data_IF_894462177401
#
_entry.id   IF_894462177401
#
_cell.length_a   1.000
_cell.length_b   1.000
_cell.length_c   1.000
_cell.angle_alpha   90.00
_cell.angle_beta   90.00
_cell.angle_gamma   90.00
#
_symmetry.space_group_name_H-M   'P 1'
#
loop_
_entity.id
_entity.type
_entity.pdbx_description
1 polymer ?
#
# COMPACT_ATOMS: atom_id res chain seq x y z
N UNK A 1 31.70 -17.40 41.39
CA UNK A 1 29.91 -17.90 40.58
C UNK A 1 29.51 -18.45 42.42
N UNK A 2 30.71 -19.14 43.13
CA UNK A 2 30.18 -20.02 44.59
C UNK A 2 29.89 -19.25 45.73
N UNK A 3 30.57 -17.90 45.40
CA UNK A 3 30.46 -16.98 46.78
C UNK A 3 29.45 -16.40 47.28
N UNK A 4 28.76 -15.59 45.79
CA UNK A 4 27.44 -14.89 45.22
C UNK A 4 25.96 -15.87 45.38
N UNK A 5 26.66 -17.08 45.05
CA UNK A 5 25.60 -17.81 45.53
C UNK A 5 25.04 -18.59 47.17
N UNK A 6 26.09 -18.41 47.84
CA UNK A 6 25.89 -18.94 49.30
C UNK A 6 25.59 -17.58 50.17
N UNK A 7 26.16 -16.33 49.66
CA UNK A 7 25.41 -15.11 50.63
C UNK A 7 24.02 -14.69 50.21
N UNK A 8 23.37 -14.99 49.31
CA UNK A 8 22.34 -15.18 48.60
C UNK A 8 21.38 -16.74 49.58
N UNK A 9 21.96 -16.99 50.05
CA UNK A 9 21.40 -18.45 50.87
C UNK A 9 21.47 -18.02 51.74
N UNK A 10 22.50 -17.51 52.48
CA UNK A 10 22.26 -16.95 53.59
C UNK A 10 21.28 -15.61 54.23
N UNK A 11 20.92 -15.06 53.18
CA UNK A 11 20.12 -13.96 53.54
C UNK A 11 18.57 -14.63 53.32
N UNK A 12 18.48 -15.42 52.58
CA UNK A 12 17.33 -16.06 52.76
C UNK A 12 16.41 -16.72 53.73
N UNK A 13 17.55 -17.33 54.72
CA UNK A 13 17.62 -18.11 55.93
C UNK A 13 17.21 -17.34 56.54
N UNK A 14 17.85 -16.02 57.15
CA UNK A 14 17.52 -14.30 57.92
C UNK A 14 16.74 -13.87 58.01
N UNK A 15 15.63 -14.30 56.34
CA UNK A 15 14.07 -13.82 56.28
C UNK A 15 13.05 -14.58 56.93
N UNK A 16 13.32 -16.07 57.60
CA UNK A 16 12.30 -16.86 57.94
C UNK A 16 11.55 -17.55 57.33
N UNK A 17 12.50 -17.41 55.91
CA UNK A 17 11.95 -18.57 54.87
C UNK A 17 12.35 -19.79 54.98
N UNK A 18 10.98 -20.54 55.29
CA UNK A 18 11.12 -21.96 55.73
C UNK A 18 11.49 -22.52 54.22
N UNK A 19 12.64 -23.86 54.71
CA UNK A 19 13.00 -24.32 53.26
C UNK A 19 12.26 -25.05 52.14
N UNK A 20 11.21 -25.13 52.56
CA UNK A 20 9.97 -25.59 52.18
C UNK A 20 9.71 -24.65 51.15
N UNK A 21 9.62 -23.15 51.25
CA UNK A 21 9.65 -21.92 50.22
C UNK A 21 10.32 -21.94 49.70
N UNK A 22 11.41 -22.23 49.34
CA UNK A 22 12.93 -21.57 49.20
C UNK A 22 12.89 -22.92 48.01
N UNK A 23 12.56 -24.36 48.31
CA UNK A 23 12.12 -25.41 47.09
C UNK A 23 11.35 -25.27 46.80
N UNK A 24 10.00 -24.85 46.75
CA UNK A 24 9.03 -24.38 46.25
C UNK A 24 9.46 -23.57 45.04
N UNK A 25 10.04 -22.29 45.52
CA UNK A 25 10.42 -21.10 44.58
C UNK A 25 11.33 -21.09 43.31
N UNK A 26 12.26 -22.55 43.60
CA UNK A 26 13.17 -22.76 43.43
C UNK A 26 12.89 -23.49 42.10
N UNK A 27 11.45 -24.51 42.11
CA UNK A 27 10.97 -25.61 41.81
C UNK A 27 10.08 -24.63 40.31
N UNK A 28 9.48 -23.36 41.02
CA UNK A 28 8.64 -22.69 39.67
C UNK A 28 9.15 -21.95 39.12
N UNK A 29 10.99 -21.00 39.77
CA UNK A 29 11.42 -20.74 38.51
C UNK A 29 12.18 -21.69 37.66
N UNK A 30 12.61 -23.03 37.99
CA UNK A 30 12.57 -24.11 37.06
C UNK A 30 11.82 -23.98 35.85
N UNK A 31 10.19 -24.14 36.58
CA UNK A 31 9.39 -24.84 35.59
C UNK A 31 8.94 -23.48 34.62
N UNK A 32 9.03 -22.24 34.76
CA UNK A 32 9.50 -20.69 34.54
C UNK A 32 9.97 -21.25 33.31
N UNK A 33 11.74 -21.63 33.67
CA UNK A 33 12.78 -21.26 32.64
C UNK A 33 12.31 -22.78 31.63
N UNK A 34 11.85 -23.75 31.85
CA UNK A 34 11.26 -24.72 31.21
C UNK A 34 10.03 -24.27 29.85
N UNK A 35 9.33 -23.84 30.78
CA UNK A 35 8.04 -22.52 30.18
C UNK A 35 8.82 -21.78 28.94
N UNK A 36 9.64 -21.00 29.01
CA UNK A 36 9.80 -19.92 28.32
C UNK A 36 11.08 -20.09 27.34
N UNK A 37 11.27 -21.51 27.83
CA UNK A 37 12.29 -21.81 26.44
C UNK A 37 11.29 -22.94 25.41
N UNK A 38 10.51 -22.90 25.74
CA UNK A 38 9.33 -23.97 25.03
C UNK A 38 8.58 -22.68 23.84
N UNK A 39 8.42 -21.84 24.29
CA UNK A 39 8.05 -20.58 23.96
C UNK A 39 8.80 -19.83 23.23
N UNK A 40 10.26 -19.75 23.28
CA UNK A 40 10.93 -19.12 22.35
C UNK A 40 11.35 -19.93 21.45
N UNK A 41 11.33 -21.40 21.52
CA UNK A 41 11.37 -22.80 20.25
C UNK A 41 10.48 -22.47 19.29
N UNK A 42 9.28 -22.41 20.02
CA UNK A 42 7.56 -22.13 19.40
C UNK A 42 7.70 -20.87 18.48
N UNK A 43 8.25 -19.82 19.62
CA UNK A 43 8.10 -18.38 18.20
C UNK A 43 9.03 -18.59 17.30
N UNK A 44 10.32 -19.00 17.10
CA UNK A 44 11.37 -19.04 15.97
C UNK A 44 10.61 -19.77 15.16
N UNK A 45 9.82 -21.29 15.61
CA UNK A 45 9.00 -21.82 14.84
C UNK A 45 8.24 -21.43 14.28
N UNK A 46 7.26 -20.49 14.20
CA UNK A 46 6.52 -19.50 13.84
C UNK A 46 6.69 -18.55 12.88
N UNK A 47 7.85 -18.03 13.53
CA UNK A 47 8.45 -17.03 12.71
C UNK A 47 8.79 -17.79 11.14
N UNK A 48 9.69 -18.54 11.45
CA UNK A 48 9.76 -19.86 10.53
C UNK A 48 8.89 -20.10 9.05
N UNK A 49 8.20 -20.14 10.12
CA UNK A 49 6.52 -20.80 9.00
C UNK A 49 5.79 -19.63 8.16
N UNK A 50 6.10 -18.42 9.26
CA UNK A 50 5.28 -16.85 8.33
C UNK A 50 6.33 -16.48 7.26
N UNK A 51 6.99 -16.46 7.70
CA UNK A 51 8.62 -16.35 6.57
C UNK A 51 8.34 -17.44 5.42
N UNK A 52 8.50 -18.53 5.90
CA UNK A 52 7.74 -19.52 4.15
C UNK A 52 6.78 -19.44 3.88
N UNK A 53 5.51 -19.04 4.55
CA UNK A 53 4.06 -18.85 3.89
C UNK A 53 4.25 -17.48 3.21
N UNK A 54 4.73 -16.40 3.65
CA UNK A 54 5.22 -14.96 3.15
C UNK A 54 6.33 -15.41 1.78
N UNK A 55 7.10 -15.91 1.72
CA UNK A 55 7.96 -16.49 0.53
C UNK A 55 7.00 -17.06 -0.38
N UNK A 56 6.44 -18.10 -0.10
CA UNK A 56 5.40 -18.95 -0.79
C UNK A 56 4.54 -18.14 -1.78
N UNK A 57 3.63 -16.94 -1.17
CA UNK A 57 2.57 -16.28 -1.49
C UNK A 57 3.44 -15.25 -2.41
N UNK A 58 4.30 -14.58 -2.63
CA UNK A 58 5.36 -14.46 -3.08
C UNK A 58 5.40 -14.46 -4.49
N UNK A 59 6.12 -15.81 -4.52
CA UNK A 59 6.38 -16.77 -5.38
C UNK A 59 5.17 -17.10 -6.11
N UNK A 60 3.40 -17.54 -5.64
CA UNK A 60 3.01 -18.16 -6.37
C UNK A 60 1.97 -16.39 -7.12
N UNK A 61 2.18 -15.20 -6.78
CA UNK A 61 1.98 -14.14 -6.89
C UNK A 61 2.72 -13.84 -8.66
N UNK A 62 3.99 -14.04 -8.14
CA UNK A 62 5.12 -13.72 -9.36
C UNK A 62 4.43 -14.74 -10.63
N UNK A 63 4.32 -16.25 -10.47
CA UNK A 63 3.72 -16.85 -11.08
C UNK A 63 2.60 -16.95 -12.01
N UNK A 64 1.75 -16.33 -10.73
CA UNK A 64 0.21 -15.75 -11.71
C UNK A 64 0.28 -14.53 -12.63
N UNK A 65 1.73 -13.34 -12.09
CA UNK A 65 1.82 -12.44 -13.35
C UNK A 65 2.36 -12.74 -13.96
N UNK A 66 3.30 -14.08 -14.52
CA UNK A 66 4.13 -14.34 -15.54
C UNK A 66 2.81 -15.28 -16.60
N UNK A 67 2.07 -16.35 -15.79
CA UNK A 67 0.83 -16.95 -16.39
C UNK A 67 -0.24 -15.73 -16.90
N UNK A 68 -0.43 -14.53 -16.99
CA UNK A 68 -1.23 -13.59 -16.79
C UNK A 68 -0.73 -12.51 -18.08
N UNK A 69 0.65 -12.82 -18.29
CA UNK A 69 1.56 -12.29 -19.49
C UNK A 69 1.38 -12.83 -20.47
N UNK A 70 1.35 -14.36 -20.42
CA UNK A 70 1.36 -15.06 -21.45
C UNK A 70 -0.07 -15.40 -21.88
N UNK A 71 -1.00 -15.71 -20.85
CA UNK A 71 -2.48 -15.41 -21.82
C UNK A 71 -2.63 -14.26 -22.12
N UNK A 72 -2.40 -13.01 -21.60
CA UNK A 72 -2.26 -11.56 -22.30
C UNK A 72 -2.15 -11.49 -23.66
N UNK A 73 -1.22 -12.00 -24.24
CA UNK A 73 -0.18 -11.67 -25.19
C UNK A 73 -0.77 -12.74 -26.61
N UNK A 74 -1.91 -13.61 -26.16
CA UNK A 74 -2.53 -14.66 -26.76
C UNK A 74 -4.08 -14.08 -27.44
N UNK A 75 -4.73 -13.27 -26.35
CA UNK A 75 -6.07 -12.52 -26.14
C UNK A 75 -5.89 -11.33 -27.54
N UNK A 76 -5.31 -10.85 -27.78
CA UNK A 76 -5.30 -9.13 -28.45
C UNK A 76 -4.26 -8.69 -29.17
N UNK A 77 -4.58 -8.65 -30.47
CA UNK A 77 -4.25 -7.81 -31.40
C UNK A 77 -4.60 -6.75 -32.31
N UNK A 78 -6.14 -6.93 -31.92
CA UNK A 78 -7.14 -5.80 -32.73
C UNK A 78 -7.95 -4.79 -32.08
N UNK A 79 -8.53 -5.11 -30.76
CA UNK A 79 -9.11 -4.96 -30.35
C UNK A 79 -9.33 -3.66 -28.97
N UNK A 80 -8.18 -3.88 -28.55
CA UNK A 80 -7.65 -3.12 -27.40
C UNK A 80 -6.97 -1.68 -27.17
N UNK A 81 -6.64 -0.85 -28.57
CA UNK A 81 -6.52 0.49 -28.39
C UNK A 81 -7.24 0.92 -27.22
N UNK A 82 -6.44 1.88 -26.74
CA UNK A 82 -7.46 3.00 -26.09
C UNK A 82 -8.25 3.56 -26.44
N UNK A 83 -7.67 4.60 -27.49
CA UNK A 83 -8.18 4.95 -29.02
C UNK A 83 -9.57 4.30 -29.32
N UNK A 84 -9.33 3.23 -29.71
CA UNK A 84 -10.75 2.38 -29.93
C UNK A 84 -11.71 2.28 -29.19
N UNK A 85 -11.32 2.14 -27.57
CA UNK A 85 -11.96 2.12 -26.86
C UNK A 85 -12.80 3.48 -26.65
N UNK A 86 -11.93 4.67 -26.54
CA UNK A 86 -12.54 6.39 -26.43
C UNK A 86 -13.75 6.27 -27.10
N UNK A 87 -13.92 5.77 -28.77
CA UNK A 87 -14.74 5.97 -29.99
C UNK A 87 -16.28 5.53 -29.31
N UNK A 88 -16.20 4.57 -28.35
CA UNK A 88 -17.54 4.11 -27.88
C UNK A 88 -18.29 4.93 -26.89
N UNK A 89 -17.72 6.26 -26.43
CA UNK A 89 -17.64 7.25 -25.39
C UNK A 89 -18.18 8.34 -26.32
N UNK A 90 -19.41 9.12 -25.91
CA UNK A 90 -19.46 10.53 -26.48
C UNK A 90 -18.86 11.48 -25.51
N UNK A 91 -18.12 11.38 -24.23
CA UNK A 91 -17.62 11.94 -23.50
C UNK A 91 -16.47 11.63 -22.97
N UNK A 92 -15.40 12.42 -22.88
CA UNK A 92 -14.16 12.02 -22.52
C UNK A 92 -14.41 11.56 -20.99
N UNK A 93 -14.74 12.08 -20.09
CA UNK A 93 -14.76 12.19 -18.61
C UNK A 93 -15.49 10.22 -18.82
N UNK A 94 -16.12 10.33 -19.44
CA UNK A 94 -17.21 8.97 -18.76
C UNK A 94 -16.42 8.00 -19.59
N UNK A 95 -15.26 7.49 -20.90
CA UNK A 95 -14.28 7.08 -20.89
C UNK A 95 -13.33 6.72 -19.99
N UNK A 96 -12.87 7.83 -19.25
CA UNK A 96 -11.98 7.43 -18.27
C UNK A 96 -12.65 7.07 -16.90
N UNK A 97 -13.57 7.24 -16.67
CA UNK A 97 -14.02 6.60 -15.26
C UNK A 97 -14.38 5.49 -15.71
N UNK A 98 -14.80 4.97 -16.66
CA UNK A 98 -15.40 3.39 -17.02
C UNK A 98 -13.76 3.10 -17.16
N UNK A 99 -12.32 3.30 -17.68
CA UNK A 99 -11.39 2.61 -17.42
C UNK A 99 -10.78 2.81 -16.15
N UNK A 100 -11.13 3.68 -15.34
CA UNK A 100 -10.40 3.47 -14.05
C UNK A 100 -11.76 2.60 -13.77
N UNK A 101 -12.50 2.30 -13.35
CA UNK A 101 -13.48 1.12 -13.22
C UNK A 101 -13.04 0.18 -13.23
N UNK A 102 -12.55 -0.27 -14.47
CA UNK A 102 -12.13 -1.40 -15.39
C UNK A 102 -10.44 -2.04 -14.13
N UNK A 103 -10.32 -0.67 -14.44
CA UNK A 103 -8.57 -1.25 -14.02
C UNK A 103 -8.82 -1.31 -12.33
N UNK A 104 -10.00 -0.80 -11.39
CA UNK A 104 -10.18 -1.01 -10.05
C UNK A 104 -10.70 -2.73 -10.08
N UNK A 105 -11.35 -2.75 -10.87
CA UNK A 105 -12.02 -4.40 -11.10
C UNK A 105 -10.57 -5.26 -10.93
N UNK A 106 -10.09 -5.00 -12.10
CA UNK A 106 -8.39 -6.03 -12.51
C UNK A 106 -7.88 -5.95 -11.10
N UNK A 107 -7.63 -4.58 -10.68
CA UNK A 107 -6.55 -4.60 -9.45
C UNK A 107 -6.70 -4.93 -8.16
N UNK A 108 -7.81 -4.54 -7.69
CA UNK A 108 -8.55 -5.24 -6.04
C UNK A 108 -9.17 -6.49 -6.22
N UNK A 109 -8.71 -7.27 -5.93
CA UNK A 109 -9.40 -8.54 -5.38
C UNK A 109 -10.51 -8.18 -4.41
N UNK A 110 -11.83 -9.00 -5.18
CA UNK A 110 -13.35 -9.14 -4.76
C UNK A 110 -13.36 -8.68 -3.30
N UNK A 111 -12.48 -9.83 -2.51
CA UNK A 111 -12.68 -9.65 -1.21
C UNK A 111 -11.77 -8.55 -0.74
N UNK A 112 -11.20 -7.62 -1.09
CA UNK A 112 -10.73 -6.44 -0.99
C UNK A 112 -11.11 -5.12 -0.99
N UNK A 113 -12.51 -5.19 -1.95
CA UNK A 113 -13.14 -4.45 -2.53
C UNK A 113 -14.09 -3.12 -1.23
N UNK A 114 -14.18 -4.12 -0.35
CA UNK A 114 -15.12 -3.50 0.67
C UNK A 114 -13.90 -2.67 1.78
N UNK A 115 -12.40 -2.78 1.53
CA UNK A 115 -11.37 -2.05 2.70
C UNK A 115 -10.80 -0.93 1.69
N UNK A 116 -10.78 -0.99 0.06
CA UNK A 116 -10.74 -0.15 -0.90
C UNK A 116 -11.44 0.03 -1.68
N UNK A 117 -12.73 1.09 -1.42
CA UNK A 117 -13.47 1.53 -2.72
C UNK A 117 -12.73 2.07 -3.41
N UNK A 118 -13.74 2.49 -4.31
CA UNK A 118 -13.42 3.63 -5.48
C UNK A 118 -14.36 5.12 -4.41
N UNK A 119 -13.93 5.94 -4.21
CA UNK A 119 -14.19 7.59 -3.37
C UNK A 119 -14.78 7.82 -4.93
N UNK A 120 -15.75 9.04 -4.33
CA UNK A 120 -15.66 10.19 -4.98
C UNK A 120 -14.75 11.04 -6.01
N UNK A 121 -14.68 10.64 -7.08
CA UNK A 121 -13.47 11.93 -7.69
C UNK A 121 -13.92 12.39 -8.92
N UNK A 122 -13.00 13.51 -9.31
CA UNK A 122 -13.26 14.67 -10.42
C UNK A 122 -11.99 13.92 -11.49
N UNK A 123 -12.52 14.29 -12.75
CA UNK A 123 -11.63 13.86 -13.83
C UNK A 123 -11.50 15.11 -14.68
N UNK A 124 -10.18 15.78 -14.66
CA UNK A 124 -9.82 17.14 -15.79
C UNK A 124 -10.21 16.56 -16.81
N UNK A 125 -10.74 17.55 -17.97
CA UNK A 125 -10.86 17.46 -18.96
C UNK A 125 -9.19 17.34 -19.80
N UNK A 126 -8.43 18.43 -18.99
CA UNK A 126 -6.97 17.87 -19.55
C UNK A 126 -6.02 16.74 -18.86
N UNK A 127 -6.67 15.77 -18.18
CA UNK A 127 -6.53 14.73 -17.59
C UNK A 127 -6.85 13.52 -19.01
N UNK A 128 -8.07 13.78 -19.37
CA UNK A 128 -8.55 13.09 -20.48
C UNK A 128 -7.61 13.13 -21.59
N UNK A 129 -7.58 14.30 -22.45
CA UNK A 129 -6.45 15.00 -23.28
C UNK A 129 -4.84 14.35 -23.01
N UNK A 130 -4.63 14.30 -22.08
CA UNK A 130 -3.02 13.60 -21.67
C UNK A 130 -3.20 11.86 -22.12
N UNK A 131 -4.49 11.26 -21.96
CA UNK A 131 -4.38 9.80 -22.31
C UNK A 131 -4.54 9.25 -23.65
N UNK A 132 -5.18 10.32 -24.47
CA UNK A 132 -5.78 9.93 -25.62
C UNK A 132 -4.02 9.92 -26.39
N UNK A 133 -3.28 10.17 -26.67
CA UNK A 133 -2.07 10.15 -27.51
C UNK A 133 -1.34 8.43 -26.70
N UNK A 134 -1.25 7.69 -25.79
CA UNK A 134 -0.97 6.86 -25.06
C UNK A 134 -0.98 5.36 -25.49
N UNK A 135 -0.14 4.68 -25.85
CA UNK A 135 -0.05 2.79 -26.60
C UNK A 135 -1.33 2.53 -24.80
N UNK A 136 -1.43 1.74 -25.63
CA UNK A 136 -2.32 0.70 -24.30
C UNK A 136 -1.72 0.15 -23.23
N UNK A 137 -0.24 -0.08 -23.15
CA UNK A 137 0.83 -0.53 -22.19
C UNK A 137 0.69 1.17 -20.97
N UNK A 138 1.14 1.65 -21.85
CA UNK A 138 1.22 3.40 -20.91
C UNK A 138 -0.12 3.74 -20.16
N UNK A 139 -1.20 3.65 -20.94
CA UNK A 139 -2.08 3.98 -20.63
C UNK A 139 -2.76 2.72 -19.44
N UNK A 140 -2.64 1.17 -19.53
CA UNK A 140 -2.67 0.59 -18.34
C UNK A 140 -1.87 0.75 -17.21
N UNK A 141 -0.72 1.39 -17.42
CA UNK A 141 -0.05 1.73 -15.83
C UNK A 141 -0.49 3.06 -15.76
N UNK A 142 -0.88 4.31 -16.09
CA UNK A 142 -1.14 4.97 -16.05
C UNK A 142 -2.63 5.23 -15.01
N UNK A 143 -3.44 3.88 -15.77
CA UNK A 143 -4.71 3.51 -14.76
C UNK A 143 -4.92 2.54 -13.22
N UNK A 144 -3.70 2.12 -13.59
CA UNK A 144 -3.38 1.52 -12.18
C UNK A 144 -2.59 2.27 -11.34
N UNK A 145 -1.93 3.66 -11.68
CA UNK A 145 -1.37 4.27 -10.75
C UNK A 145 -2.84 5.35 -10.34
N UNK A 146 -3.43 5.52 -11.31
CA UNK A 146 -4.63 6.44 -10.91
C UNK A 146 -5.54 5.23 -9.63
N UNK A 147 -6.01 4.21 -9.95
CA UNK A 147 -6.59 3.25 -8.80
C UNK A 147 -5.86 3.31 -7.68
N UNK A 148 -4.53 3.06 -7.50
CA UNK A 148 -3.87 3.41 -6.64
C UNK A 148 -3.71 4.70 -5.60
N UNK A 149 -3.84 5.77 -6.05
CA UNK A 149 -3.64 6.75 -5.37
C UNK A 149 -5.32 6.91 -5.01
N UNK A 150 -6.56 6.47 -6.06
CA UNK A 150 -8.24 6.67 -5.29
C UNK A 150 -8.43 5.74 -4.13
N UNK A 151 -7.73 4.80 -4.08
CA UNK A 151 -7.54 3.69 -3.15
C UNK A 151 -6.49 4.26 -1.45
N UNK A 152 -5.42 4.86 -1.71
CA UNK A 152 -5.07 5.42 -0.89
C UNK A 152 -4.04 4.23 -0.14
N UNK A 153 -3.60 3.39 -1.48
CA UNK A 153 -2.58 2.62 -1.35
C UNK A 153 -1.54 3.13 -1.91
N UNK A 154 -1.11 4.23 -2.47
CA UNK A 154 -0.41 4.87 -3.35
C UNK A 154 1.17 5.08 -2.04
N UNK A 155 0.08 5.72 -0.91
CA UNK A 155 1.13 6.02 -0.07
C UNK A 155 1.60 5.09 0.99
N UNK A 156 1.59 3.71 0.96
CA UNK A 156 2.03 2.53 1.22
C UNK A 156 2.74 2.00 0.29
N UNK A 157 2.95 2.42 -0.59
CA UNK A 157 3.52 1.79 -1.85
C UNK A 157 5.12 2.43 -2.55
N UNK A 158 6.03 2.14 -1.91
CA UNK A 158 7.64 2.94 -2.36
C UNK A 158 7.79 3.01 -3.56
N UNK A 159 7.23 2.12 -4.70
CA UNK A 159 7.37 1.96 -6.06
C UNK A 159 6.48 3.24 -6.65
N UNK A 160 5.08 4.03 -5.55
CA UNK A 160 4.66 5.25 -6.36
C UNK A 160 4.72 6.51 -5.61
N UNK A 161 5.62 6.44 -5.08
CA UNK A 161 6.99 8.11 -4.52
C UNK A 161 5.71 9.22 -4.49
N UNK A 162 4.57 8.57 -4.13
CA UNK A 162 3.50 9.88 -3.85
C UNK A 162 3.72 11.07 -2.80
N UNK A 163 4.20 12.06 -3.44
CA UNK A 163 4.61 13.80 -2.53
C UNK A 163 4.00 14.61 -3.40
N UNK A 164 3.80 15.64 -2.53
CA UNK A 164 3.61 16.94 -2.99
C UNK A 164 4.59 17.94 -4.24
N UNK A 165 3.88 18.00 -4.97
CA UNK A 165 4.64 19.04 -6.26
C UNK A 165 4.91 20.15 -5.50
N UNK A 166 6.31 20.36 -5.81
CA UNK A 166 6.98 21.30 -5.67
C UNK A 166 6.82 22.29 -7.00
N UNK A 167 6.94 23.92 -6.29
CA UNK A 167 6.92 24.88 -7.96
C UNK A 167 7.97 24.26 -8.25
N UNK A 168 9.51 24.16 -7.93
CA UNK A 168 10.71 23.95 -8.49
C UNK A 168 11.41 22.84 -8.14
N UNK A 169 11.99 22.11 -8.20
CA UNK A 169 13.20 21.49 -7.85
C UNK A 169 14.39 21.60 -7.26
N UNK A 170 14.66 23.14 -6.70
CA UNK A 170 15.30 23.90 -6.25
C UNK A 170 14.51 23.24 -4.18
N UNK A 171 16.15 23.25 -4.07
CA UNK A 171 15.89 22.75 -2.65
C UNK A 171 15.29 24.09 -1.88
N UNK A 172 14.16 24.35 -0.94
CA UNK A 172 13.61 24.98 -0.19
C UNK A 172 12.17 25.69 -1.00
N UNK A 173 11.96 24.80 -2.44
CA UNK A 173 11.10 25.40 -3.25
C UNK A 173 9.28 25.54 -2.86
N UNK A 174 8.43 26.06 -2.50
CA UNK A 174 7.23 26.28 -2.15
C UNK A 174 6.65 25.07 -2.49
N UNK A 175 5.31 24.48 -1.77
CA UNK A 175 4.95 23.34 -2.28
C UNK A 175 3.48 24.20 -3.36
N UNK A 176 3.26 24.00 -4.35
CA UNK A 176 2.01 23.65 -5.46
C UNK A 176 0.44 23.93 -4.47
N UNK A 177 -0.10 24.88 -4.43
CA UNK A 177 -1.26 24.88 -3.63
C UNK A 177 -1.94 26.11 -4.59
N UNK A 178 -3.89 25.56 -4.91
CA UNK A 178 -4.34 26.38 -5.62
C UNK A 178 -5.12 26.96 -4.56
N UNK A 179 -5.50 28.46 -5.32
CA UNK A 179 -6.32 29.33 -4.84
C UNK A 179 -7.75 29.26 -3.57
N UNK A 180 -7.98 27.54 -3.99
CA UNK A 180 -9.18 26.80 -3.46
C UNK A 180 -8.88 25.93 -2.19
N UNK A 181 -7.31 26.13 -1.59
CA UNK A 181 -6.55 25.56 -0.82
C UNK A 181 -6.61 23.81 -1.48
N UNK A 182 -7.16 23.35 -2.37
CA UNK A 182 -6.28 21.79 -3.09
C UNK A 182 -4.75 21.87 -3.19
N UNK A 183 -3.80 20.99 -2.56
CA UNK A 183 -2.87 20.71 -2.87
C UNK A 183 -2.90 19.54 -4.12
N UNK A 184 -1.74 20.18 -4.74
CA UNK A 184 -0.71 19.84 -5.68
C UNK A 184 -0.01 18.21 -5.36
N UNK A 185 -0.39 17.06 -6.13
CA UNK A 185 0.72 15.98 -5.67
C UNK A 185 1.42 15.38 -7.06
N UNK A 186 2.45 14.48 -6.79
CA UNK A 186 2.24 14.02 -7.87
C UNK A 186 3.32 12.08 -7.33
N UNK A 187 3.00 11.14 -7.99
CA UNK A 187 3.22 10.06 -7.86
C UNK A 187 3.46 9.26 -9.40
N UNK A 188 4.41 8.22 -9.15
CA UNK A 188 5.59 7.80 -10.28
C UNK A 188 4.35 6.55 -10.76
N UNK A 189 4.04 7.00 -11.97
CA UNK A 189 3.58 5.82 -12.87
C UNK A 189 4.62 4.47 -12.65
N UNK A 190 5.59 4.81 -13.57
CA UNK A 190 6.84 3.72 -13.46
C UNK A 190 7.98 4.07 -12.92
N UNK A 191 9.00 3.22 -12.82
CA UNK A 191 10.14 3.43 -12.51
C UNK A 191 11.43 3.15 -12.93
N UNK A 192 12.67 3.19 -12.61
CA UNK A 192 14.19 3.00 -13.14
C UNK A 192 14.04 2.59 -14.84
N UNK A 193 13.44 3.61 -15.29
CA UNK A 193 13.22 3.61 -16.80
C UNK A 193 13.44 5.19 -17.37
N UNK A 194 14.21 5.67 -18.52
CA UNK A 194 14.21 6.96 -19.11
C UNK A 194 13.05 7.20 -19.57
N UNK A 195 12.97 8.31 -18.84
CA UNK A 195 11.68 9.56 -19.15
C UNK A 195 10.60 8.78 -18.27
N UNK A 196 10.58 8.81 -16.66
CA UNK A 196 9.73 7.42 -16.19
C UNK A 196 8.18 8.69 -15.54
N UNK A 197 7.29 8.70 -16.46
CA UNK A 197 6.19 9.55 -15.96
C UNK A 197 5.46 9.20 -14.68
N UNK A 198 4.94 11.01 -14.58
CA UNK A 198 4.46 10.61 -13.04
C UNK A 198 3.10 11.02 -13.69
N UNK A 199 2.05 10.65 -12.72
CA UNK A 199 0.86 11.51 -12.65
C UNK A 199 0.70 12.77 -11.63
N UNK A 200 -0.27 13.60 -11.98
CA UNK A 200 -0.37 15.28 -11.23
C UNK A 200 -1.31 14.92 -10.98
N UNK A 201 -2.19 15.40 -9.68
CA UNK A 201 -3.56 15.20 -9.37
C UNK A 201 -3.40 16.24 -7.93
N UNK A 202 -5.05 16.86 -7.72
CA UNK A 202 -5.14 17.80 -6.92
C UNK A 202 -5.84 17.06 -5.71
N UNK A 203 -5.01 17.11 -4.43
CA UNK A 203 -5.80 16.31 -3.13
C UNK A 203 -6.79 17.71 -2.85
N UNK A 204 -8.00 17.43 -2.92
CA UNK A 204 -9.09 18.91 -2.66
C UNK A 204 -9.42 18.86 -0.82
N UNK A 205 -9.69 20.00 -0.36
CA UNK A 205 -9.77 19.86 0.56
C UNK A 205 -11.15 19.28 1.28
N UNK A 206 -11.05 18.45 2.31
CA UNK A 206 -12.54 17.66 2.27
C UNK A 206 -13.42 18.91 3.18
N UNK A 207 -14.71 18.58 2.30
CA UNK A 207 -15.72 19.75 2.85
C UNK A 207 -15.95 19.75 4.13
N UNK A 208 -16.05 21.06 5.06
CA UNK A 208 -16.12 21.09 6.09
C UNK A 208 -16.99 20.42 6.46
N UNK A 209 -17.18 19.31 7.92
CA UNK A 209 -17.78 18.42 8.54
C UNK A 209 -18.80 19.64 8.76
N UNK A 210 -20.14 19.44 7.99
CA UNK A 210 -21.31 19.34 8.67
C UNK A 210 -21.91 18.07 8.83
N UNK A 211 -21.99 17.55 9.91
CA UNK A 211 -22.68 16.47 10.94
C UNK A 211 -23.37 15.29 10.31
N UNK A 212 -22.30 14.26 9.04
CA UNK A 212 -22.87 13.22 9.30
C UNK A 212 -22.19 12.11 9.29
N UNK A 213 -21.72 10.61 9.17
CA UNK A 213 -20.89 9.80 9.70
C UNK A 213 -20.16 9.32 8.58
N UNK A 214 -19.13 8.64 8.74
CA UNK A 214 -17.61 9.00 7.98
C UNK A 214 -17.59 7.91 7.06
N UNK A 215 -17.91 8.45 6.28
CA UNK A 215 -17.33 8.11 4.67
C UNK A 215 -16.32 8.88 4.46
N UNK A 216 -15.33 8.34 4.18
CA UNK A 216 -13.93 9.08 4.23
C UNK A 216 -13.99 9.45 2.62
N UNK A 217 -14.30 10.47 2.01
CA UNK A 217 -14.57 11.26 1.27
C UNK A 217 -13.24 12.15 0.62
N UNK A 218 -12.57 11.07 0.07
CA UNK A 218 -11.15 12.00 -0.54
C UNK A 218 -11.66 12.37 -1.49
N UNK A 219 -11.85 14.00 -1.91
CA UNK A 219 -11.95 14.40 -3.28
C UNK A 219 -10.60 14.67 -3.77
N UNK A 220 -10.60 13.79 -4.82
CA UNK A 220 -9.61 13.84 -5.93
C UNK A 220 -9.73 14.83 -7.22
N UNK A 221 -8.81 15.30 -7.93
CA UNK A 221 -9.05 15.79 -9.16
C UNK A 221 -7.89 15.89 -9.37
N UNK A 222 -8.09 14.30 -11.07
CA UNK A 222 -6.82 14.14 -12.24
C UNK A 222 -6.42 15.24 -12.66
N UNK A 223 -5.45 15.92 -12.87
CA UNK A 223 -5.00 17.02 -13.93
C UNK A 223 -4.05 16.64 -15.08
N UNK A 224 -3.19 16.08 -14.93
CA UNK A 224 -2.54 15.41 -16.11
C UNK A 224 -1.21 14.23 -15.83
N UNK A 225 -1.10 13.98 -16.95
CA UNK A 225 -0.08 13.00 -16.97
C UNK A 225 1.00 13.09 -17.57
N UNK A 226 2.75 13.83 -16.80
CA UNK A 226 3.71 14.33 -17.69
C UNK A 226 4.66 13.11 -17.70
N UNK A 227 5.27 13.47 -18.90
CA UNK A 227 6.82 12.94 -19.54
C UNK A 227 8.09 13.12 -19.03
#
# INVERSE_FOLDING_TARGET
>A
MRARRLAAEQRLADAGVSDSALSRLRTSAELDRRRARELLVENAELRTEVDRLRGGRADAARRLREYARRGSAMVDASDRSPSTRRDHFVDAEAWVRHEICCAWVERIPACDKAAYPLPTYVVGTDFAASLESRDANKFAKAMKAVVDVLTGRADQMDSREAHRLRTSDAGGSLYVVRDDSAHAMRCAIERNTPSARRLHYWLLPSPRRTQRPPTDEFHLRFDRVLV
#
